data_IF_110090028373
#
_entry.id   IF_110090028373
#
_cell.length_a   1.000
_cell.length_b   1.000
_cell.length_c   1.000
_cell.angle_alpha   90.00
_cell.angle_beta   90.00
_cell.angle_gamma   90.00
#
_symmetry.space_group_name_H-M   'P 1'
#
loop_
_entity.id
_entity.type
_entity.pdbx_description
1 polymer ?
#
# COMPACT_ATOMS: atom_id res chain seq x y z
N UNK A 1 30.67 -23.39 15.62
CA UNK A 1 29.20 -23.73 15.06
C UNK A 1 28.66 -22.86 15.54
N UNK A 2 27.72 -22.82 16.54
CA UNK A 2 26.72 -21.59 17.37
C UNK A 2 26.71 -20.51 17.20
N UNK A 3 28.39 -19.87 17.59
CA UNK A 3 28.16 -18.20 17.68
C UNK A 3 28.03 -17.55 16.19
N UNK A 4 27.94 -18.14 14.74
CA UNK A 4 27.42 -17.84 13.58
C UNK A 4 25.87 -17.53 13.54
N UNK A 5 25.30 -18.69 14.64
CA UNK A 5 24.11 -18.56 14.23
C UNK A 5 23.00 -17.36 15.30
N UNK A 6 23.83 -17.96 16.47
CA UNK A 6 23.27 -16.99 17.59
C UNK A 6 23.29 -15.61 16.94
N UNK A 7 24.95 -14.83 16.69
CA UNK A 7 24.79 -13.78 15.90
C UNK A 7 23.38 -13.18 15.29
N UNK A 8 23.65 -13.86 13.78
CA UNK A 8 22.64 -14.33 12.94
C UNK A 8 20.77 -13.75 13.76
N UNK A 9 21.05 -14.66 14.53
CA UNK A 9 19.57 -14.72 15.38
C UNK A 9 19.43 -13.29 16.14
N UNK A 10 20.55 -12.80 16.81
CA UNK A 10 20.34 -11.05 17.44
C UNK A 10 20.39 -10.47 16.68
N UNK A 11 20.81 -10.55 15.45
CA UNK A 11 20.70 -9.33 14.66
C UNK A 11 19.27 -9.01 14.01
N UNK A 12 18.55 -10.43 13.73
CA UNK A 12 17.02 -10.71 13.35
C UNK A 12 16.48 -9.72 14.12
N UNK A 13 16.37 -10.33 15.19
CA UNK A 13 15.70 -9.82 16.72
C UNK A 13 15.76 -8.51 16.74
N UNK A 14 16.75 -7.49 16.76
CA UNK A 14 17.16 -6.45 16.62
C UNK A 14 16.52 -5.47 15.15
N UNK A 15 16.58 -6.44 14.36
CA UNK A 15 15.87 -5.45 13.20
C UNK A 15 14.69 -5.54 13.46
N UNK A 16 13.81 -6.48 13.88
CA UNK A 16 11.80 -6.79 14.02
C UNK A 16 11.52 -6.08 15.17
N UNK A 17 12.37 -5.57 16.22
CA UNK A 17 12.43 -4.53 17.32
C UNK A 17 12.42 -3.54 16.78
N UNK A 18 13.51 -2.91 15.85
CA UNK A 18 13.75 -1.26 15.06
C UNK A 18 12.42 -1.15 13.76
N UNK A 19 12.25 -2.58 13.06
CA UNK A 19 11.63 -1.92 11.96
C UNK A 19 9.78 -2.43 12.40
N UNK A 20 9.58 -3.35 13.25
CA UNK A 20 8.56 -4.40 12.83
C UNK A 20 8.68 -5.98 12.15
N UNK A 21 8.16 -6.44 12.36
CA UNK A 21 7.98 -7.73 11.11
C UNK A 21 7.54 -7.17 9.72
N UNK A 22 8.31 -6.36 9.40
CA UNK A 22 8.31 -5.67 7.99
C UNK A 22 9.35 -6.28 7.56
N UNK A 23 9.06 -7.45 6.48
CA UNK A 23 9.69 -7.90 5.25
C UNK A 23 10.36 -6.70 4.72
N UNK A 24 11.80 -6.57 3.99
CA UNK A 24 12.43 -5.31 3.37
C UNK A 24 12.25 -5.46 2.10
N UNK A 25 12.09 -4.18 1.37
CA UNK A 25 11.19 -4.12 0.06
C UNK A 25 12.10 -4.77 -0.90
N UNK A 26 13.24 -5.36 -0.75
CA UNK A 26 14.31 -6.03 -1.57
C UNK A 26 13.87 -7.69 -1.55
N UNK A 27 12.59 -8.13 -0.47
CA UNK A 27 12.48 -9.43 -0.19
C UNK A 27 10.93 -9.40 -0.81
N UNK A 28 10.48 -8.30 -2.03
CA UNK A 28 9.17 -8.66 -2.56
C UNK A 28 9.64 -9.84 -3.68
N UNK A 29 9.88 -11.37 -3.31
CA UNK A 29 8.80 -11.88 -3.87
C UNK A 29 8.43 -11.81 -4.94
N UNK A 30 7.64 -12.21 -6.10
CA UNK A 30 6.26 -11.91 -6.31
C UNK A 30 5.35 -13.05 -6.00
N UNK A 31 5.26 -14.15 -5.33
CA UNK A 31 4.77 -14.57 -4.54
C UNK A 31 4.13 -13.80 -3.28
N UNK A 32 5.20 -13.43 -2.18
CA UNK A 32 5.29 -13.09 -1.37
C UNK A 32 3.99 -11.71 -1.30
N UNK A 33 4.07 -10.80 -2.36
CA UNK A 33 3.56 -9.58 -2.68
C UNK A 33 2.16 -9.83 -3.20
N UNK A 34 1.67 -11.34 -3.82
CA UNK A 34 0.30 -12.07 -3.95
C UNK A 34 -0.27 -12.29 -2.97
N UNK A 35 0.49 -12.78 -2.02
CA UNK A 35 -0.33 -13.48 -0.70
C UNK A 35 -0.30 -11.96 0.20
N UNK A 36 0.39 -11.50 0.52
CA UNK A 36 0.17 -10.06 0.91
C UNK A 36 -1.12 -9.21 0.59
N UNK A 37 -1.31 -8.89 -0.97
CA UNK A 37 -2.45 -8.41 -1.05
C UNK A 37 -3.56 -9.56 -1.07
N UNK A 38 -3.49 -10.74 -0.97
CA UNK A 38 -4.42 -11.42 -0.85
C UNK A 38 -5.32 -11.30 0.48
N UNK A 39 -4.38 -11.21 1.06
CA UNK A 39 -4.87 -11.18 2.54
C UNK A 39 -5.08 -9.63 3.35
N UNK A 40 -4.59 -8.76 2.19
CA UNK A 40 -4.89 -7.24 2.39
C UNK A 40 -6.43 -7.09 1.66
N UNK A 41 -6.71 -7.91 0.54
CA UNK A 41 -8.13 -7.83 0.05
C UNK A 41 -8.81 -8.18 1.17
N UNK A 42 -9.11 -9.67 1.77
CA UNK A 42 -9.44 -10.62 2.65
C UNK A 42 -10.05 -9.88 3.77
N UNK A 43 -8.96 -8.85 4.48
CA UNK A 43 -9.65 -8.03 5.41
C UNK A 43 -10.53 -6.89 5.67
N UNK A 44 -10.24 -6.19 4.05
CA UNK A 44 -10.93 -5.50 3.67
C UNK A 44 -12.20 -5.72 3.13
N UNK A 45 -12.56 -6.37 2.56
CA UNK A 45 -13.72 -7.04 1.61
C UNK A 45 -13.49 -8.65 2.22
N UNK A 46 -14.92 -8.99 2.22
CA UNK A 46 -15.80 -10.64 2.08
C UNK A 46 -16.63 -10.66 1.24
N UNK A 47 -17.05 -12.21 0.41
CA UNK A 47 -17.96 -12.00 -0.18
C UNK A 47 -19.12 -12.57 0.64
N UNK A 48 -20.39 -11.95 0.62
CA UNK A 48 -21.77 -12.18 0.99
C UNK A 48 -22.56 -13.18 0.23
N UNK A 49 -22.34 -14.32 0.38
CA UNK A 49 -23.36 -15.25 -0.25
C UNK A 49 -24.79 -15.23 -0.17
N UNK A 50 -25.26 -14.90 0.52
CA UNK A 50 -26.98 -14.15 0.52
C UNK A 50 -26.58 -12.68 -0.21
N UNK A 51 -26.01 -11.98 -0.79
CA UNK A 51 -25.99 -10.57 -1.05
C UNK A 51 -25.63 -11.48 -2.70
N UNK A 52 -24.54 -11.93 -2.91
CA UNK A 52 -24.11 -12.89 -4.06
C UNK A 52 -22.64 -11.58 -4.43
N UNK A 53 -22.35 -11.08 -3.54
CA UNK A 53 -21.69 -10.01 -3.84
C UNK A 53 -20.37 -9.44 -2.60
N UNK A 54 -19.23 -8.71 -3.49
CA UNK A 54 -18.39 -8.64 -1.99
C UNK A 54 -18.74 -7.32 -1.56
N UNK A 55 -18.63 -7.38 0.08
CA UNK A 55 -18.92 -6.37 0.64
C UNK A 55 -18.02 -6.00 1.56
N UNK A 56 -17.83 -4.56 1.89
CA UNK A 56 -16.98 -4.09 2.76
C UNK A 56 -16.58 -4.63 4.26
N UNK A 57 -15.57 -5.07 5.31
CA UNK A 57 -16.00 -5.47 6.33
C UNK A 57 -15.79 -3.77 7.16
N UNK A 58 -16.33 -4.25 8.44
CA UNK A 58 -16.05 -3.17 9.33
C UNK A 58 -14.02 -2.38 8.71
N UNK A 59 -13.29 -3.39 8.86
CA UNK A 59 -12.11 -2.37 8.84
C UNK A 59 -11.92 -1.60 7.08
N UNK A 60 -12.64 -2.59 6.27
CA UNK A 60 -12.83 -2.44 5.11
C UNK A 60 -13.52 -0.27 5.32
N UNK A 61 -14.60 -0.76 5.65
CA UNK A 61 -15.46 0.57 5.66
C UNK A 61 -14.18 1.85 6.60
N UNK A 62 -14.10 1.90 7.60
CA UNK A 62 -13.36 2.38 8.42
C UNK A 62 -11.65 3.06 7.61
N UNK A 63 -11.24 2.25 6.75
CA UNK A 63 -9.94 2.84 6.34
C UNK A 63 -10.48 3.53 4.99
N UNK A 64 -12.02 3.14 4.44
CA UNK A 64 -12.48 4.21 3.15
C UNK A 64 -12.90 5.49 4.06
N UNK A 65 -13.48 5.38 5.03
CA UNK A 65 -14.07 6.74 5.87
C UNK A 65 -12.51 7.57 6.25
N UNK A 66 -11.81 6.71 6.48
CA UNK A 66 -10.37 7.50 6.99
C UNK A 66 -9.74 8.34 5.77
N UNK A 67 -9.74 7.88 4.57
CA UNK A 67 -9.51 8.05 3.58
C UNK A 67 -9.82 9.44 3.10
N UNK A 68 -11.23 9.88 3.56
CA UNK A 68 -12.11 10.91 3.22
C UNK A 68 -11.92 12.27 3.97
N UNK A 69 -11.33 12.01 4.88
CA UNK A 69 -10.77 12.91 6.33
C UNK A 69 -9.53 13.49 5.53
N UNK A 70 -8.41 13.50 4.64
CA UNK A 70 -7.45 14.16 3.98
C UNK A 70 -8.58 15.31 3.71
N UNK A 71 -7.94 16.65 4.06
CA UNK A 71 -8.67 17.24 3.31
C UNK A 71 -7.60 17.30 2.23
N UNK A 72 -9.04 17.33 0.74
CA UNK A 72 -9.05 17.20 -0.50
C UNK A 72 -8.25 18.70 -0.89
N UNK A 73 -7.02 19.03 -0.93
CA UNK A 73 -6.46 19.98 -1.80
C UNK A 73 -7.15 19.83 -2.96
N UNK A 74 -7.82 20.47 -3.64
CA UNK A 74 -8.44 20.39 -4.58
C UNK A 74 -6.97 21.47 -5.41
N UNK A 75 -6.15 20.32 -6.66
CA UNK A 75 -5.22 21.13 -7.24
C UNK A 75 -5.86 21.47 -8.02
N UNK A 76 -6.00 23.48 -8.39
CA UNK A 76 -6.64 23.38 -9.89
C UNK A 76 -6.00 23.27 -10.64
N UNK A 77 -6.39 22.48 -11.90
CA UNK A 77 -6.20 22.35 -13.43
C UNK A 77 -5.10 23.34 -13.78
N UNK A 78 -3.74 23.57 -14.03
CA UNK A 78 -3.29 24.18 -14.38
C UNK A 78 -3.66 24.11 -16.36
N UNK A 79 -4.13 25.09 -16.68
CA UNK A 79 -4.42 25.45 -18.21
C UNK A 79 -3.18 25.59 -18.89
N UNK A 80 -2.82 24.65 -19.39
CA UNK A 80 -1.26 24.27 -20.05
C UNK A 80 -1.55 24.52 -21.34
N UNK A 81 -2.20 26.21 -22.19
CA UNK A 81 -2.53 25.91 -23.33
C UNK A 81 -1.29 27.68 -23.53
N UNK A 82 -0.76 27.76 -23.79
CA UNK A 82 0.37 29.12 -23.66
C UNK A 82 1.30 29.22 -24.76
N UNK A 83 1.32 27.64 -25.69
CA UNK A 83 2.88 27.59 -26.33
C UNK A 83 2.45 27.02 -27.97
N UNK A 84 1.31 27.28 -28.45
CA UNK A 84 0.56 26.70 -29.70
C UNK A 84 0.58 27.43 -30.80
N UNK A 85 0.88 29.42 -29.99
CA UNK A 85 0.43 30.52 -31.00
C UNK A 85 1.87 31.30 -31.11
N UNK A 86 2.90 30.89 -31.37
CA UNK A 86 3.96 31.73 -32.00
C UNK A 86 4.62 30.53 -32.65
N UNK A 87 4.12 29.96 -33.87
CA UNK A 87 4.13 29.70 -35.00
C UNK A 87 3.92 29.87 -36.04
N UNK A 88 2.87 31.14 -36.06
CA UNK A 88 2.68 31.40 -37.10
C UNK A 88 2.48 32.86 -37.53
N UNK A 89 2.84 33.22 -36.92
CA UNK A 89 3.16 34.94 -36.96
C UNK A 89 4.29 35.63 -36.27
N UNK A 90 5.60 35.42 -36.85
CA UNK A 90 6.59 36.32 -36.59
C UNK A 90 7.81 35.64 -37.55
#
# INVERSE_FOLDING_TARGET
MMDRQEKMLTEALANVDDFGDIAPAHVQDPMTMVLRQRALLADLMRWDDYRGRYVLTGTGRRRLTARHHTPSAVVPFRKGQEKRNKAKEA
#
